data_IF_210402815520
#
_entry.id   IF_210402815520
#
_cell.length_a   1.000
_cell.length_b   1.000
_cell.length_c   1.000
_cell.angle_alpha   90.00
_cell.angle_beta   90.00
_cell.angle_gamma   90.00
#
_symmetry.space_group_name_H-M   'P 1'
#
loop_
_entity.id
_entity.type
_entity.pdbx_description
1 polymer ?
#
# COMPACT_ATOMS: atom_id res chain seq x y z
N UNK A 1 9.24 28.37 -16.09
CA UNK A 1 9.81 27.20 -15.73
C UNK A 1 8.98 25.86 -16.20
N UNK A 2 9.43 24.89 -17.52
CA UNK A 2 8.95 23.90 -17.99
C UNK A 2 9.36 22.63 -17.57
N UNK A 3 9.34 22.24 -16.52
CA UNK A 3 9.19 20.41 -16.50
C UNK A 3 8.30 19.55 -17.15
N UNK A 4 8.18 19.04 -17.56
CA UNK A 4 7.37 18.44 -18.27
C UNK A 4 6.63 17.20 -17.35
N UNK A 5 5.95 17.32 -16.55
CA UNK A 5 5.49 16.69 -15.62
C UNK A 5 4.79 15.23 -16.19
N UNK A 6 4.71 14.57 -17.34
CA UNK A 6 3.92 13.37 -17.83
C UNK A 6 4.68 11.90 -17.49
N UNK A 7 4.45 11.77 -16.49
CA UNK A 7 5.51 10.11 -15.73
C UNK A 7 4.26 8.73 -15.61
N UNK A 8 2.55 9.47 -15.91
CA UNK A 8 1.61 8.59 -15.92
C UNK A 8 1.79 7.88 -13.93
N UNK A 9 3.00 9.15 -12.67
CA UNK A 9 2.99 8.77 -11.86
C UNK A 9 2.72 9.84 -11.12
N UNK A 10 2.51 9.38 -9.92
CA UNK A 10 1.95 10.46 -8.50
C UNK A 10 2.38 9.61 -7.49
N UNK A 11 2.36 10.62 -6.22
CA UNK A 11 2.43 9.99 -4.71
C UNK A 11 1.27 11.05 -3.85
N UNK A 12 0.51 10.53 -3.44
CA UNK A 12 -0.54 11.54 -2.65
C UNK A 12 0.33 12.31 -1.27
N UNK A 13 0.29 13.19 -1.36
CA UNK A 13 0.40 13.85 0.30
C UNK A 13 0.31 13.16 1.28
N UNK A 14 1.62 12.22 2.31
CA UNK A 14 1.74 11.46 2.90
C UNK A 14 0.91 10.23 2.70
N UNK A 15 1.34 9.85 1.13
CA UNK A 15 0.74 8.15 1.06
C UNK A 15 -1.28 8.44 1.18
N UNK A 16 -1.65 9.43 1.72
CA UNK A 16 -3.17 9.10 2.08
C UNK A 16 -3.69 9.24 0.76
N UNK A 17 -5.18 8.34 0.84
CA UNK A 17 -5.85 8.19 0.16
C UNK A 17 -5.67 6.81 -0.96
N UNK A 18 -3.81 6.78 -1.24
CA UNK A 18 -3.70 5.15 -1.85
C UNK A 18 -3.71 4.35 -0.98
N UNK A 19 -3.79 4.30 0.37
CA UNK A 19 -4.32 2.97 1.13
C UNK A 19 -4.75 3.48 2.53
N UNK A 20 -5.28 3.10 3.10
CA UNK A 20 -6.77 2.81 2.77
C UNK A 20 -7.35 3.51 1.44
N UNK A 21 -7.74 3.13 0.44
CA UNK A 21 -8.24 3.27 -1.00
C UNK A 21 -9.59 4.43 -0.29
N UNK A 22 -9.14 6.07 -0.91
CA UNK A 22 -10.04 6.69 -1.60
C UNK A 22 -10.72 6.69 -2.82
N UNK A 23 -11.31 6.31 -3.16
CA UNK A 23 -12.35 6.19 -4.61
C UNK A 23 -12.11 7.68 -5.18
N UNK A 24 -12.15 8.95 -4.25
CA UNK A 24 -12.33 10.31 -4.98
C UNK A 24 -11.15 10.60 -5.94
N UNK A 25 -9.90 10.02 -4.68
CA UNK A 25 -8.51 10.35 -5.22
C UNK A 25 -8.41 9.16 -6.41
N UNK A 26 -8.07 8.40 -7.13
CA UNK A 26 -8.56 7.36 -7.81
C UNK A 26 -9.12 7.78 -8.86
N UNK A 27 -10.06 8.44 -8.97
CA UNK A 27 -11.10 8.85 -10.09
C UNK A 27 -10.35 10.23 -10.51
N UNK A 28 -10.03 10.81 -9.91
CA UNK A 28 -9.30 12.28 -10.11
C UNK A 28 -7.69 12.20 -10.72
N UNK A 29 -6.88 11.51 -9.81
CA UNK A 29 -5.86 10.31 -10.79
C UNK A 29 -6.42 9.88 -12.41
N UNK A 30 -7.08 9.26 -12.51
CA UNK A 30 -7.16 8.87 -13.87
C UNK A 30 -8.09 10.01 -14.60
N UNK A 31 -8.73 10.94 -14.41
CA UNK A 31 -9.62 11.68 -14.87
C UNK A 31 -8.72 13.08 -15.27
N UNK A 32 -7.67 13.70 -14.63
CA UNK A 32 -7.28 14.78 -14.28
C UNK A 32 -5.82 14.53 -14.81
N UNK A 33 -4.92 13.28 -14.60
CA UNK A 33 -3.75 13.60 -14.49
C UNK A 33 -3.22 12.17 -15.01
N UNK A 34 -4.11 11.10 -15.68
CA UNK A 34 -3.84 9.97 -16.10
C UNK A 34 -2.90 9.25 -15.72
N UNK A 35 -2.79 9.33 -14.18
CA UNK A 35 -1.81 8.34 -13.48
C UNK A 35 -2.35 6.84 -13.53
N UNK A 36 -1.41 5.87 -13.98
CA UNK A 36 -1.60 4.51 -14.13
C UNK A 36 -0.84 3.59 -12.72
N UNK A 37 0.41 4.61 -12.69
CA UNK A 37 1.32 3.99 -11.37
C UNK A 37 1.48 4.92 -9.90
N UNK A 38 1.30 4.41 -8.73
CA UNK A 38 1.59 4.96 -7.34
C UNK A 38 2.75 4.32 -6.65
N UNK A 39 2.84 4.52 -5.80
CA UNK A 39 3.41 3.93 -4.61
C UNK A 39 2.75 3.80 -3.30
N UNK A 40 2.55 2.80 -2.12
CA UNK A 40 1.72 3.15 -0.89
C UNK A 40 2.74 2.91 -0.16
N UNK A 41 2.76 3.23 0.99
CA UNK A 41 3.74 2.82 2.39
C UNK A 41 2.87 2.01 2.61
N UNK A 42 3.86 0.82 3.41
CA UNK A 42 3.32 0.10 4.39
C UNK A 42 2.04 -0.84 4.39
N UNK A 43 2.02 -1.06 3.26
CA UNK A 43 0.76 -1.82 2.20
C UNK A 43 1.66 -3.37 1.68
N UNK A 44 0.57 -4.02 2.34
CA UNK A 44 -0.26 -4.41 3.72
C UNK A 44 0.84 -4.01 4.71
N UNK A 45 0.10 -4.10 6.20
CA UNK A 45 1.25 -3.90 7.21
C UNK A 45 1.54 -5.11 8.04
N UNK A 46 2.18 -5.99 6.94
CA UNK A 46 2.73 -7.63 7.22
C UNK A 46 4.09 -6.84 7.98
N UNK A 47 4.58 -7.73 9.00
CA UNK A 47 6.10 -7.90 9.21
C UNK A 47 6.64 -9.60 8.74
N UNK A 48 8.19 -9.86 8.25
CA UNK A 48 8.64 -8.48 8.11
C UNK A 48 8.43 -7.62 6.77
N UNK A 49 8.69 -6.37 6.66
CA UNK A 49 8.59 -5.29 5.64
C UNK A 49 8.73 -5.92 4.13
N UNK A 50 9.54 -6.90 3.81
CA UNK A 50 9.92 -7.53 3.05
C UNK A 50 8.44 -8.14 2.45
N UNK A 51 7.81 -8.64 3.34
CA UNK A 51 6.18 -9.33 3.05
C UNK A 51 5.16 -8.44 2.13
N UNK A 52 5.59 -6.92 2.36
CA UNK A 52 4.77 -6.12 1.38
C UNK A 52 4.44 -6.21 -0.06
N UNK A 53 2.99 -5.83 -0.28
CA UNK A 53 2.68 -6.46 -1.56
C UNK A 53 1.95 -4.93 -2.22
N UNK A 54 2.31 -5.20 -3.73
CA UNK A 54 1.44 -4.39 -4.42
C UNK A 54 -0.29 -4.51 -4.90
N UNK A 55 -0.65 -3.81 -5.09
CA UNK A 55 -2.06 -4.12 -5.73
C UNK A 55 -2.89 -3.18 -7.10
N UNK A 56 -3.53 -3.50 -7.79
CA UNK A 56 -4.19 -2.73 -8.74
C UNK A 56 -5.48 -2.37 -8.31
N UNK A 57 -5.79 -1.17 -8.11
CA UNK A 57 -6.93 -0.38 -8.32
C UNK A 57 -7.41 0.70 -9.03
N UNK A 58 -8.78 0.19 -9.37
CA UNK A 58 -9.40 1.40 -10.75
C UNK A 58 -8.14 1.61 -11.77
N UNK A 59 -7.45 0.59 -12.21
CA UNK A 59 -6.59 0.21 -13.36
C UNK A 59 -5.32 0.77 -12.98
N UNK A 60 -4.91 1.24 -11.88
CA UNK A 60 -4.12 2.11 -11.40
C UNK A 60 -2.96 1.49 -10.28
N UNK A 61 -1.99 0.98 -10.69
CA UNK A 61 -0.89 0.16 -10.18
C UNK A 61 -0.04 0.64 -9.11
N UNK A 62 -0.37 0.18 -7.61
CA UNK A 62 0.05 0.60 -6.64
C UNK A 62 1.77 -0.64 -5.97
N UNK A 63 2.29 0.07 -6.18
CA UNK A 63 3.35 -0.56 -5.96
C UNK A 63 4.31 -0.70 -4.52
N UNK A 64 4.76 -1.71 -3.97
CA UNK A 64 4.54 -1.39 -2.53
C UNK A 64 6.52 -0.51 -2.19
N UNK A 65 6.43 0.13 -1.35
CA UNK A 65 7.27 1.18 -0.91
C UNK A 65 8.25 0.11 0.13
N UNK A 66 9.14 0.76 -0.41
CA UNK A 66 10.60 -0.05 1.13
C UNK A 66 11.13 1.13 2.07
N UNK A 67 11.52 1.11 2.97
CA UNK A 67 11.94 1.76 3.99
C UNK A 67 13.41 1.84 3.59
N UNK A 68 14.32 3.22 3.68
CA UNK A 68 15.67 3.22 3.34
C UNK A 68 16.98 3.76 4.83
N UNK A 69 16.02 3.85 5.72
CA UNK A 69 16.36 4.10 7.07
C UNK A 69 16.82 5.83 7.20
N UNK A 70 16.21 6.79 5.96
CA UNK A 70 16.13 8.21 5.80
C UNK A 70 15.25 8.53 6.48
N UNK A 71 15.14 9.55 7.41
CA UNK A 71 14.01 10.35 7.73
C UNK A 71 13.44 11.68 7.25
N UNK A 72 12.80 12.37 6.84
CA UNK A 72 12.30 13.67 6.91
C UNK A 72 13.03 14.69 7.85
N UNK A 73 13.19 14.31 9.25
CA UNK A 73 13.58 15.40 9.94
C UNK A 73 15.42 15.46 10.36
N UNK A 74 15.95 14.10 9.38
CA UNK A 74 17.36 13.96 9.21
C UNK A 74 18.20 14.72 8.53
N UNK A 75 18.94 15.63 8.75
CA UNK A 75 19.59 16.67 7.30
C UNK A 75 20.99 16.17 7.42
N UNK A 76 21.61 15.97 8.29
CA UNK A 76 22.82 16.02 8.92
C UNK A 76 23.75 14.52 9.68
N UNK A 77 24.62 14.35 9.08
CA UNK A 77 25.31 12.87 9.50
C UNK A 77 24.93 12.78 11.20
N UNK A 78 25.57 14.05 12.07
CA UNK A 78 25.11 13.50 13.46
C UNK A 78 24.04 13.53 13.73
N UNK A 79 22.91 13.99 12.98
CA UNK A 79 21.93 14.06 13.75
C UNK A 79 20.89 12.61 12.79
N UNK A 80 21.71 11.43 12.05
CA UNK A 80 21.38 10.48 12.40
C UNK A 80 21.00 9.64 13.56
N UNK A 81 19.64 9.07 13.41
CA UNK A 81 19.42 8.16 14.78
C UNK A 81 20.51 7.38 15.13
N UNK A 82 20.85 6.88 16.34
CA UNK A 82 22.20 6.19 17.23
C UNK A 82 23.68 6.34 16.21
N UNK A 83 23.84 7.57 15.51
CA UNK A 83 24.95 8.51 14.86
C UNK A 83 25.33 7.48 13.57
N UNK A 84 26.78 8.06 13.21
CA UNK A 84 26.82 7.96 11.61
C UNK A 84 27.04 6.21 11.50
N UNK A 85 27.82 5.66 12.71
CA UNK A 85 28.21 4.43 12.64
C UNK A 85 26.87 3.38 12.65
N UNK A 86 25.42 4.19 12.57
CA UNK A 86 24.17 3.44 12.47
C UNK A 86 23.81 3.36 11.06
N UNK A 87 24.05 4.79 10.37
CA UNK A 87 24.21 4.70 9.36
C UNK A 87 24.34 4.44 7.90
N UNK A 88 25.65 3.63 8.90
CA UNK A 88 26.77 2.81 7.97
C UNK A 88 26.72 1.24 7.88
N UNK A 89 26.41 1.16 8.83
CA UNK A 89 25.82 -0.18 9.33
C UNK A 89 24.23 -0.79 8.60
N UNK A 90 23.88 0.32 8.59
CA UNK A 90 22.12 -0.14 7.81
C UNK A 90 22.58 0.08 6.12
N UNK A 91 23.64 0.59 5.92
CA UNK A 91 23.95 0.40 4.33
C UNK A 91 24.75 -0.75 3.74
N UNK A 92 26.02 -1.24 4.73
CA UNK A 92 26.62 -1.92 4.67
C UNK A 92 26.32 -3.08 5.28
N UNK A 93 25.86 -4.10 4.84
CA UNK A 93 25.05 -5.66 5.30
C UNK A 93 23.88 -4.99 6.30
N UNK A 94 23.58 -4.36 6.16
CA UNK A 94 22.31 -4.00 7.46
C UNK A 94 20.85 -3.58 6.45
N UNK A 95 20.09 -3.29 7.14
CA UNK A 95 18.60 -3.32 6.84
C UNK A 95 18.42 -2.41 5.12
N UNK A 96 18.88 -2.11 4.67
CA UNK A 96 18.90 -0.87 3.10
C UNK A 96 19.83 -1.94 2.31
N UNK A 97 20.70 -2.29 2.66
CA UNK A 97 21.22 -3.58 1.78
C UNK A 97 20.49 -4.93 1.24
N UNK A 98 19.64 -5.24 2.98
CA UNK A 98 19.03 -6.50 2.87
C UNK A 98 17.63 -6.74 2.05
N UNK A 99 17.49 -5.34 2.21
CA UNK A 99 16.03 -4.33 1.18
C UNK A 99 16.65 -5.02 -0.09
N UNK A 100 17.34 -4.28 -0.14
CA UNK A 100 17.70 -4.74 -1.85
C UNK A 100 17.90 -6.40 -1.76
N UNK A 101 18.41 -7.08 -1.38
CA UNK A 101 18.23 -8.33 -1.55
C UNK A 101 17.48 -9.43 -0.93
N UNK A 102 16.40 -9.11 -0.50
CA UNK A 102 14.80 -9.80 -0.54
C UNK A 102 14.00 -9.46 -1.55
N UNK A 103 14.00 -7.95 -2.06
CA UNK A 103 13.50 -7.66 -3.09
C UNK A 103 13.65 -7.48 -4.20
N UNK A 104 12.96 -8.23 -5.12
CA UNK A 104 13.51 -8.01 -6.49
C UNK A 104 12.87 -6.71 -7.41
N UNK A 105 11.92 -5.84 -6.58
CA UNK A 105 11.32 -4.66 -7.38
C UNK A 105 12.00 -3.92 -5.97
N UNK A 106 13.06 -3.37 -6.47
CA UNK A 106 13.09 -1.28 -5.01
C UNK A 106 12.67 -0.46 -5.49
N UNK A 107 11.61 -0.19 -4.48
CA UNK A 107 10.87 1.12 -4.61
C UNK A 107 10.96 1.78 -3.21
N UNK A 108 12.14 2.75 -2.75
CA UNK A 108 12.49 3.83 -2.22
C UNK A 108 11.55 4.87 -2.86
N UNK A 109 11.34 5.53 -0.94
CA UNK A 109 10.94 6.85 -0.90
C UNK A 109 12.09 7.56 -0.20
N UNK A 110 12.21 8.66 -0.68
CA UNK A 110 13.04 9.85 -0.21
C UNK A 110 12.39 11.07 -0.24
N UNK A 111 13.06 12.32 0.91
CA UNK A 111 12.49 13.25 0.74
C UNK A 111 13.36 14.63 0.52
N UNK A 112 12.78 15.52 -0.34
CA UNK A 112 13.77 16.40 -0.79
C UNK A 112 15.08 16.62 0.73
N UNK A 113 14.53 17.27 1.95
CA UNK A 113 15.26 17.20 3.00
C UNK A 113 16.40 16.35 2.80
N UNK A 114 16.23 14.98 2.14
CA UNK A 114 17.48 13.63 2.32
C UNK A 114 18.83 13.97 1.18
N UNK A 115 18.57 15.33 -0.07
CA UNK A 115 19.58 15.75 -0.65
C UNK A 115 19.67 17.25 -0.37
N UNK A 116 19.47 17.34 0.99
CA UNK A 116 19.68 18.86 1.20
C UNK A 116 21.45 19.31 1.24
N UNK A 117 21.69 19.37 2.98
CA UNK A 117 22.90 19.47 4.11
C UNK A 117 24.16 18.23 3.24
N UNK A 118 23.70 17.60 4.36
CA UNK A 118 25.03 16.51 4.08
C UNK A 118 24.48 15.43 3.09
N UNK A 119 23.61 15.91 1.99
CA UNK A 119 22.76 15.04 1.20
C UNK A 119 22.93 13.14 1.80
N UNK A 120 22.34 13.05 2.62
CA UNK A 120 22.05 11.68 3.00
C UNK A 120 21.71 10.65 2.21
N UNK A 121 20.62 10.72 0.65
CA UNK A 121 19.69 10.65 0.16
C UNK A 121 20.93 9.88 -0.90
N UNK A 122 22.20 10.54 -1.38
CA UNK A 122 23.32 10.26 -2.13
C UNK A 122 24.12 9.45 -1.25
N UNK A 123 24.06 9.79 -0.18
CA UNK A 123 25.83 9.33 0.49
C UNK A 123 25.02 7.82 0.53
N UNK A 124 23.55 7.91 1.35
CA UNK A 124 23.44 5.88 1.52
C UNK A 124 22.96 5.14 0.02
N UNK A 125 22.65 5.98 -0.89
CA UNK A 125 22.31 4.77 -1.99
C UNK A 125 23.84 4.87 -3.28
N UNK A 126 24.32 5.62 -3.13
CA UNK A 126 25.74 5.57 -4.01
C UNK A 126 26.34 4.22 -3.12
N UNK A 127 26.62 4.47 -1.77
CA UNK A 127 27.29 4.24 -0.71
C UNK A 127 27.14 2.29 -0.67
N UNK A 128 25.48 2.12 -1.37
CA UNK A 128 24.77 0.65 -1.02
C UNK A 128 25.26 0.02 -2.17
N UNK A 129 25.08 0.84 -3.45
CA UNK A 129 25.35 0.39 -5.15
C UNK A 129 26.73 -0.18 -4.70
N UNK A 130 28.02 0.71 -4.12
CA UNK A 130 29.07 0.51 -4.56
C UNK A 130 29.29 -0.99 -3.34
N UNK A 131 28.90 -1.42 -2.28
CA UNK A 131 28.83 -2.08 -1.38
C UNK A 131 28.11 -3.65 -2.28
N UNK A 132 27.03 -3.74 -3.08
CA UNK A 132 26.89 -4.78 -3.92
C UNK A 132 27.42 -4.75 -4.60
N UNK A 133 28.21 -4.19 -5.09
CA UNK A 133 29.28 -4.30 -6.66
C UNK A 133 30.25 -4.78 -5.70
N UNK A 134 31.15 -4.60 -4.94
CA UNK A 134 31.82 -4.66 -4.37
C UNK A 134 32.04 -6.42 -3.89
N UNK A 135 30.83 -6.61 -3.12
CA UNK A 135 30.82 -7.87 -2.14
C UNK A 135 29.39 -8.61 -2.65
N UNK A 136 28.79 -8.09 -3.65
CA UNK A 136 27.98 -9.31 -4.27
C UNK A 136 28.02 -9.47 -6.02
N UNK A 137 27.05 -10.71 -6.29
CA UNK A 137 27.05 -10.29 -8.14
C UNK A 137 25.59 -10.04 -8.25
N UNK A 138 25.11 -8.73 -7.72
CA UNK A 138 23.99 -8.53 -7.86
C UNK A 138 23.83 -7.57 -9.08
N UNK A 139 22.94 -7.87 -10.06
CA UNK A 139 23.05 -6.93 -11.41
C UNK A 139 21.35 -5.92 -10.65
N UNK A 140 22.35 -4.53 -10.39
CA UNK A 140 21.17 -3.50 -10.65
C UNK A 140 21.02 -2.56 -11.42
N UNK A 141 19.55 -2.77 -12.00
CA UNK A 141 18.97 -2.06 -13.17
C UNK A 141 18.09 -1.32 -13.04
N UNK A 142 17.79 -0.18 -14.04
CA UNK A 142 17.32 1.57 -13.08
C UNK A 142 16.07 0.87 -14.81
N UNK A 143 14.33 1.45 -13.71
CA UNK A 143 13.52 1.34 -14.58
C UNK A 143 12.62 2.34 -14.25
N UNK A 144 11.75 3.08 -15.28
CA UNK A 144 10.70 4.08 -15.49
C UNK A 144 9.53 3.12 -14.38
N UNK A 145 8.61 3.83 -13.60
CA UNK A 145 7.88 3.42 -12.72
C UNK A 145 6.68 2.49 -13.72
N UNK A 146 6.08 2.95 -14.88
CA UNK A 146 5.80 2.12 -15.67
C UNK A 146 5.77 0.26 -15.86
N UNK A 147 7.65 0.76 -16.34
CA UNK A 147 8.01 -0.76 -16.51
C UNK A 147 8.11 -1.81 -15.11
N UNK A 148 8.46 -0.82 -14.06
CA UNK A 148 8.48 -1.40 -12.64
C UNK A 148 7.42 -2.43 -12.46
N UNK A 149 5.95 -1.48 -12.94
CA UNK A 149 4.81 -2.10 -12.48
C UNK A 149 4.47 -2.86 -13.53
N UNK A 150 4.56 -2.81 -14.63
CA UNK A 150 4.32 -4.05 -15.40
C UNK A 150 5.27 -5.28 -15.34
N UNK A 151 6.52 -5.18 -14.47
CA UNK A 151 7.06 -6.41 -14.54
C UNK A 151 7.06 -6.76 -12.82
N UNK A 152 6.41 -5.98 -11.79
CA UNK A 152 5.84 -6.59 -10.73
C UNK A 152 4.92 -7.15 -10.81
N UNK A 153 3.65 -6.78 -11.75
CA UNK A 153 2.77 -7.76 -12.10
C UNK A 153 2.55 -8.85 -12.67
N UNK A 154 3.84 -8.78 -13.46
CA UNK A 154 4.30 -10.03 -14.18
C UNK A 154 4.71 -11.17 -13.44
N UNK A 155 5.29 -10.24 -12.39
CA UNK A 155 5.77 -11.55 -11.38
C UNK A 155 5.51 -11.91 -10.30
N UNK A 156 4.35 -11.34 -9.72
CA UNK A 156 3.73 -11.12 -8.24
C UNK A 156 2.33 -11.50 -8.97
N UNK A 157 1.79 -12.12 -10.21
CA UNK A 157 -0.06 -12.45 -10.47
C UNK A 157 -0.68 -12.06 -9.36
N UNK A 158 -0.45 -12.55 -7.96
CA UNK A 158 -1.64 -12.71 -6.75
C UNK A 158 -1.52 -11.56 -6.41
N UNK A 159 -0.79 -10.77 -6.25
CA UNK A 159 -1.19 -9.24 -5.93
C UNK A 159 -1.80 -8.32 -6.75
N UNK A 160 -2.18 -8.55 -7.92
CA UNK A 160 -3.16 -7.74 -8.47
C UNK A 160 -4.74 -7.33 -7.55
N UNK A 161 -4.53 -8.52 -7.28
CA UNK A 161 -5.83 -8.67 -6.13
C UNK A 161 -5.47 -7.36 -4.41
N UNK A 162 -6.12 -6.35 -3.72
CA UNK A 162 -5.88 -5.39 -2.94
C UNK A 162 -6.60 -6.65 -1.75
N UNK A 163 -5.61 -7.00 -0.77
CA UNK A 163 -6.15 -7.48 0.33
C UNK A 163 -7.04 -6.35 1.31
N UNK A 164 -8.18 -6.56 1.76
CA UNK A 164 -8.51 -4.87 2.30
C UNK A 164 -8.37 -5.43 3.91
N UNK A 165 -8.05 -5.09 4.95
CA UNK A 165 -7.79 -4.37 6.13
C UNK A 165 -8.63 -3.80 7.05
N UNK A 166 -9.14 -4.40 8.14
CA UNK A 166 -9.74 -2.96 8.97
C UNK A 166 -8.52 -1.65 8.92
N UNK A 167 -8.89 -0.50 8.45
CA UNK A 167 -8.15 0.48 8.56
C UNK A 167 -8.15 1.28 10.24
N UNK A 168 -9.30 0.85 10.87
CA UNK A 168 -9.17 1.56 11.77
C UNK A 168 -8.05 0.65 13.12
N UNK A 169 -7.55 0.01 12.62
CA UNK A 169 -6.50 -1.08 13.66
C UNK A 169 -4.76 0.15 13.57
N UNK A 170 -5.25 0.35 12.31
CA UNK A 170 -3.92 1.57 12.53
C UNK A 170 -3.70 2.76 12.50
N UNK A 171 -3.77 3.70 13.59
CA UNK A 171 -3.96 4.56 13.86
C UNK A 171 -3.79 5.85 12.84
N UNK A 172 -2.56 5.65 11.63
CA UNK A 172 -2.23 6.74 11.09
C UNK A 172 -3.51 6.71 10.00
N UNK A 173 -3.44 5.29 9.47
CA UNK A 173 -5.00 4.78 8.24
C UNK A 173 -6.37 5.78 8.74
N UNK A 174 -6.89 5.80 10.24
CA UNK A 174 -7.67 6.01 11.23
C UNK A 174 -8.17 7.30 10.84
N UNK A 175 -6.79 8.12 10.68
CA UNK A 175 -6.75 9.47 11.12
C UNK A 175 -7.39 10.17 9.49
N UNK A 176 -6.76 9.10 8.21
CA UNK A 176 -6.75 9.38 6.68
C UNK A 176 -8.11 8.79 6.52
N UNK A 177 -9.05 8.34 7.13
CA UNK A 177 -10.21 7.65 6.80
C UNK A 177 -11.42 8.86 6.02
N UNK A 178 -12.23 8.57 4.76
CA UNK A 178 -13.15 9.38 4.60
C UNK A 178 -14.11 9.48 6.26
N UNK A 179 -15.26 10.80 6.01
CA UNK A 179 -16.12 10.68 7.13
C UNK A 179 -16.76 9.58 7.61
N UNK A 180 -17.29 8.92 5.85
CA UNK A 180 -17.94 8.00 6.08
C UNK A 180 -18.04 6.43 6.75
N UNK A 181 -16.41 6.68 7.06
CA UNK A 181 -15.31 5.70 7.83
C UNK A 181 -15.27 5.45 9.40
N UNK A 182 -15.78 6.54 9.72
CA UNK A 182 -15.50 6.81 11.21
C UNK A 182 -15.34 5.30 11.95
N UNK A 183 -14.53 4.79 12.81
CA UNK A 183 -14.11 3.69 13.14
C UNK A 183 -14.73 3.56 14.91
N UNK A 184 -15.53 4.52 15.27
CA UNK A 184 -16.19 4.03 16.01
C UNK A 184 -17.49 3.20 15.90
N UNK A 185 -18.34 3.71 14.67
CA UNK A 185 -19.64 3.51 13.97
C UNK A 185 -19.35 2.47 12.58
N UNK A 186 -17.86 2.05 12.38
CA UNK A 186 -17.90 1.83 11.03
C UNK A 186 -18.68 0.17 10.89
N UNK A 187 -19.16 0.24 9.80
CA UNK A 187 -20.36 -0.81 9.22
C UNK A 187 -19.81 -2.00 8.60
N UNK A 188 -18.54 -2.14 9.67
CA UNK A 188 -18.19 -4.03 9.37
C UNK A 188 -18.85 -4.99 9.87
N UNK A 189 -19.43 -6.32 9.59
CA UNK A 189 -20.61 -7.32 10.09
C UNK A 189 -19.23 -8.07 11.17
N UNK A 190 -20.16 -8.20 12.23
CA UNK A 190 -19.46 -8.70 13.40
C UNK A 190 -19.68 -10.45 12.92
N UNK A 191 -20.90 -10.61 12.03
CA UNK A 191 -21.04 -12.46 12.22
C UNK A 191 -21.10 -11.96 10.54
N UNK A 192 -20.67 -13.47 9.84
CA UNK A 192 -20.82 -13.72 8.56
C UNK A 192 -21.96 -15.07 8.34
N UNK A 193 -22.63 -15.34 7.79
CA UNK A 193 -23.49 -16.57 7.25
C UNK A 193 -22.63 -17.25 5.89
N UNK A 194 -21.95 -18.04 5.63
CA UNK A 194 -21.19 -18.52 4.27
C UNK A 194 -21.97 -19.19 3.48
N UNK A 195 -22.60 -20.22 4.07
CA UNK A 195 -23.29 -21.40 3.37
C UNK A 195 -23.11 -22.55 3.64
N UNK A 196 -23.05 -23.59 3.00
CA UNK A 196 -23.25 -23.45 1.38
C UNK A 196 -24.54 -23.35 0.99
N UNK A 197 -24.97 -23.02 -0.24
CA UNK A 197 -26.30 -22.53 -0.80
C UNK A 197 -27.42 -23.87 -0.19
N UNK A 198 -28.74 -23.74 0.00
CA UNK A 198 -28.94 -25.28 0.40
C UNK A 198 -29.45 -25.51 1.36
N UNK A 199 -28.66 -24.66 2.55
CA UNK A 199 -28.98 -24.97 3.82
C UNK A 199 -29.62 -24.15 4.74
N UNK A 200 -30.67 -23.02 4.46
CA UNK A 200 -31.39 -22.22 5.15
C UNK A 200 -30.97 -21.10 5.46
N UNK A 201 -30.01 -20.72 4.58
CA UNK A 201 -29.24 -19.47 5.19
C UNK A 201 -30.22 -18.05 5.22
N UNK A 202 -30.70 -18.18 4.20
CA UNK A 202 -32.00 -16.94 3.94
C UNK A 202 -33.17 -17.02 5.22
N UNK A 203 -33.47 -18.21 6.26
CA UNK A 203 -34.58 -18.11 6.95
C UNK A 203 -33.52 -17.85 8.27
N UNK A 204 -32.24 -18.27 7.99
CA UNK A 204 -31.44 -18.32 9.55
C UNK A 204 -31.34 -16.97 9.48
N UNK A 205 -31.13 -16.18 8.28
CA UNK A 205 -30.82 -14.45 8.69
C UNK A 205 -31.98 -13.44 8.97
N UNK A 206 -32.86 -14.50 8.38
CA UNK A 206 -34.60 -13.26 8.98
C UNK A 206 -34.90 -13.76 9.91
N UNK A 207 -34.72 -15.13 10.54
CA UNK A 207 -34.69 -15.25 12.09
C UNK A 207 -33.85 -14.31 12.98
N UNK A 208 -32.75 -14.13 12.60
CA UNK A 208 -31.62 -13.48 13.48
C UNK A 208 -32.17 -12.28 13.41
N UNK A 209 -32.47 -11.64 12.48
CA UNK A 209 -33.04 -10.14 12.16
C UNK A 209 -34.82 -9.43 12.91
N UNK A 210 -35.15 -10.80 13.49
CA UNK A 210 -35.91 -10.58 14.65
C UNK A 210 -35.73 -10.41 16.46
N UNK A 211 -34.24 -10.62 16.41
CA UNK A 211 -33.76 -9.88 17.73
C UNK A 211 -33.58 -8.72 17.31
N UNK A 212 -33.82 -7.90 18.28
CA UNK A 212 -33.49 -6.51 18.62
C UNK A 212 -32.05 -6.33 18.68
N UNK A 213 -31.04 -6.95 18.81
CA UNK A 213 -29.55 -6.66 18.92
C UNK A 213 -28.59 -7.52 17.37
N UNK A 214 -29.82 -7.88 16.66
CA UNK A 214 -29.24 -8.36 15.09
C UNK A 214 -29.98 -7.29 14.01
N UNK A 215 -29.26 -7.11 13.35
CA UNK A 215 -29.71 -6.11 11.82
C UNK A 215 -28.74 -6.99 10.35
N UNK A 216 -29.54 -7.02 9.25
CA UNK A 216 -28.71 -7.60 8.36
C UNK A 216 -28.46 -6.56 7.21
N UNK A 217 -27.88 -6.51 6.29
CA UNK A 217 -27.34 -5.91 5.38
C UNK A 217 -28.72 -5.38 4.36
N UNK A 218 -28.57 -4.02 3.63
CA UNK A 218 -29.43 -3.84 2.51
C UNK A 218 -29.96 -4.82 1.44
N UNK A 219 -30.70 -5.05 0.87
CA UNK A 219 -30.70 -5.92 -0.05
C UNK A 219 -30.33 -5.65 -1.41
N UNK A 220 -29.56 -6.00 -2.01
CA UNK A 220 -28.84 -5.10 -3.17
C UNK A 220 -29.67 -6.47 -4.35
N UNK A 221 -30.40 -5.20 -5.09
CA UNK A 221 -30.88 -5.58 -6.55
C UNK A 221 -30.38 -7.07 -7.66
N UNK A 222 -29.75 -7.18 -7.74
CA UNK A 222 -28.85 -8.69 -8.34
C UNK A 222 -29.05 -9.68 -7.18
N UNK A 223 -28.67 -9.51 -6.13
CA UNK A 223 -28.43 -10.74 -4.76
C UNK A 223 -28.85 -11.18 -3.79
N UNK A 224 -30.06 -9.80 -4.12
CA UNK A 224 -31.05 -10.07 -2.40
C UNK A 224 -30.69 -9.83 -1.57
N UNK A 225 -30.19 -10.78 -0.59
CA UNK A 225 -30.24 -10.47 0.81
C UNK A 225 -28.18 -10.84 0.79
N UNK A 226 -27.79 -11.57 -0.79
CA UNK A 226 -26.82 -11.80 -0.41
C UNK A 226 -26.12 -10.37 -0.73
N UNK A 227 -24.61 -10.05 0.15
CA UNK A 227 -23.92 -9.44 -0.07
C UNK A 227 -22.79 -9.67 -1.51
N UNK A 228 -22.50 -11.20 -1.24
CA UNK A 228 -21.42 -11.71 -2.15
C UNK A 228 -19.85 -11.10 -2.50
N UNK A 229 -19.72 -10.38 -1.16
CA UNK A 229 -18.27 -9.37 -1.32
C UNK A 229 -17.16 -10.45 -1.52
N UNK A 230 -16.94 -11.13 -0.51
CA UNK A 230 -15.72 -12.07 -0.63
C UNK A 230 -15.57 -13.08 -2.31
N UNK A 231 -16.83 -13.29 -2.38
CA UNK A 231 -17.23 -14.43 -3.53
C UNK A 231 -17.07 -13.71 -4.60
N UNK A 232 -16.72 -12.85 -5.09
CA UNK A 232 -17.62 -12.22 -6.34
C UNK A 232 -16.51 -10.84 -6.89
N UNK A 233 -16.94 -10.71 -7.69
CA UNK A 233 -16.46 -8.85 -8.28
C UNK A 233 -16.61 -7.87 -7.61
N UNK A 234 -17.48 -8.42 -6.69
CA UNK A 234 -17.42 -7.05 -5.65
C UNK A 234 -16.81 -6.61 -4.71
N UNK A 235 -15.78 -7.86 -4.34
CA UNK A 235 -14.48 -7.45 -3.76
C UNK A 235 -13.53 -6.76 -4.53
N UNK A 236 -13.44 -6.69 -5.30
CA UNK A 236 -12.62 -5.42 -6.60
C UNK A 236 -13.28 -3.73 -6.32
N UNK A 237 -14.41 -3.69 -5.45
CA UNK A 237 -15.45 -2.33 -5.17
C UNK A 237 -14.58 -1.65 -4.13
N UNK A 238 -14.30 -2.21 -3.53
CA UNK A 238 -13.45 -1.93 -1.72
C UNK A 238 -14.08 -2.01 -0.47
N UNK A 239 -13.80 -2.14 0.52
CA UNK A 239 -14.39 -1.72 1.88
C UNK A 239 -16.04 -1.04 2.26
N UNK A 240 -16.39 0.04 0.78
CA UNK A 240 -16.88 1.19 0.96
C UNK A 240 -18.55 0.81 0.39
N UNK A 241 -18.17 -0.28 -0.25
CA UNK A 241 -19.18 -0.43 -1.35
C UNK A 241 -19.92 -1.49 -0.77
#
# INVERSE_FOLDING_TARGET
>A
MGLTVSSGYAVSPQHAGVYPVHEALYNSWQSVWNISVTSTEEYPHFRPASSRRGFIHRNISVLPRQTCGLYTHTQFFHSYPDGFTKLLSNIEGGDLFFTILLNPFSIFMTHQQNYANDRLGIFSFERVVDFIRCWTNLELHWMEPARIAAGYFTRFVAEKVPIWNNPCVDPRHAKILPQALNCTDMPLPNMLIVGPQKTGSTALATFLNLHPNFSTNDPISSSFEELQFFGGPNYARGLLW
#
